data_IF_462058976231
#
_entry.id   IF_462058976231
#
_cell.length_a   1.000
_cell.length_b   1.000
_cell.length_c   1.000
_cell.angle_alpha   90.00
_cell.angle_beta   90.00
_cell.angle_gamma   90.00
#
_symmetry.space_group_name_H-M   'P 1'
#
loop_
_entity.id
_entity.type
_entity.pdbx_description
1 polymer ?
#
# COMPACT_ATOMS: atom_id res chain seq x y z
N UNK A 1 28.38 -5.64 -19.26
CA UNK A 1 26.93 -5.25 -17.73
C UNK A 1 27.64 -5.10 -16.57
N UNK A 2 26.92 -4.23 -15.86
CA UNK A 2 28.01 -4.31 -14.95
C UNK A 2 27.09 -3.77 -13.79
N UNK A 3 26.96 -4.66 -12.40
CA UNK A 3 26.25 -4.63 -11.38
C UNK A 3 26.12 -3.36 -10.54
N UNK A 4 25.30 -2.86 -10.68
CA UNK A 4 25.05 -1.84 -9.21
C UNK A 4 23.76 -2.23 -7.66
N UNK A 5 24.31 -1.42 -6.97
CA UNK A 5 23.38 -1.64 -5.97
C UNK A 5 22.70 -0.22 -5.74
N UNK A 6 21.51 -0.04 -5.78
CA UNK A 6 20.53 1.21 -5.70
C UNK A 6 19.59 1.08 -4.68
N UNK A 7 19.26 2.34 -3.87
CA UNK A 7 18.36 2.41 -2.80
C UNK A 7 16.83 2.96 -3.71
N UNK A 8 15.67 2.41 -3.11
CA UNK A 8 14.44 3.13 -4.04
C UNK A 8 13.54 3.52 -2.68
N UNK A 9 13.20 4.44 -3.25
CA UNK A 9 11.89 4.59 -2.26
C UNK A 9 10.55 4.87 -2.68
N UNK A 10 9.57 4.43 -2.04
CA UNK A 10 8.29 4.79 -2.51
C UNK A 10 7.25 5.24 -1.64
N UNK A 11 6.43 6.22 -1.88
CA UNK A 11 5.44 6.35 -0.93
C UNK A 11 4.15 6.39 -1.44
N UNK A 12 3.11 6.24 -0.65
CA UNK A 12 1.89 5.75 -1.99
C UNK A 12 0.92 6.26 -0.74
N UNK A 13 -0.41 7.43 -1.17
CA UNK A 13 -1.32 7.92 -1.15
C UNK A 13 -2.75 6.69 -0.79
N UNK A 14 -3.36 6.46 0.21
CA UNK A 14 -4.06 5.11 0.11
C UNK A 14 -5.80 6.15 0.50
N UNK A 15 -6.89 5.54 -0.67
CA UNK A 15 -8.07 6.00 -0.27
C UNK A 15 -8.58 4.66 0.23
N UNK A 16 -9.00 4.51 1.48
CA UNK A 16 -9.73 3.03 1.79
C UNK A 16 -11.13 3.51 2.51
N UNK A 17 -12.26 2.80 2.40
CA UNK A 17 -13.36 2.63 3.27
C UNK A 17 -13.08 1.72 4.48
N UNK A 18 -13.45 2.78 5.41
CA UNK A 18 -12.95 2.04 6.99
C UNK A 18 -13.92 2.15 8.28
N UNK A 19 -13.75 1.52 9.27
CA UNK A 19 -14.73 1.96 9.75
C UNK A 19 -14.18 3.48 11.29
N UNK A 20 -13.33 3.18 11.11
CA UNK A 20 -12.41 4.46 11.64
C UNK A 20 -10.82 4.48 10.95
N UNK A 21 -10.17 5.31 11.60
CA UNK A 21 -8.66 5.70 11.01
C UNK A 21 -7.56 4.98 12.02
N UNK A 22 -7.96 4.27 12.89
CA UNK A 22 -7.13 3.27 13.11
C UNK A 22 -6.85 1.81 12.36
N UNK A 23 -8.46 1.82 12.04
CA UNK A 23 -8.57 0.63 11.04
C UNK A 23 -8.15 0.34 9.26
N UNK A 24 -8.13 1.97 9.12
CA UNK A 24 -7.45 2.24 8.60
C UNK A 24 -6.33 2.17 7.81
N UNK A 25 -5.29 2.44 9.21
CA UNK A 25 -3.99 2.82 9.22
C UNK A 25 -4.06 0.83 9.10
N UNK A 26 -4.03 -0.18 10.14
CA UNK A 26 -3.90 -1.52 9.61
C UNK A 26 -4.18 -1.99 8.54
N UNK A 27 -5.36 -1.93 7.86
CA UNK A 27 -5.70 -2.14 6.70
C UNK A 27 -4.85 -2.07 5.78
N UNK A 28 -4.38 -0.66 5.49
CA UNK A 28 -3.61 -0.34 4.53
C UNK A 28 -2.52 -1.02 4.67
N UNK A 29 -1.58 -0.83 6.39
CA UNK A 29 -0.44 -1.56 6.17
C UNK A 29 0.12 -3.36 6.13
N UNK A 30 -1.80 -4.04 6.58
CA UNK A 30 -1.64 -5.43 6.25
C UNK A 30 -1.73 -5.93 4.60
N UNK A 31 -2.64 -5.03 3.89
CA UNK A 31 -2.82 -5.27 2.79
C UNK A 31 -2.67 -4.67 1.72
N UNK A 32 -1.48 -3.78 2.00
CA UNK A 32 -1.05 -3.09 0.80
C UNK A 32 0.48 -3.56 0.54
N UNK A 33 1.29 -4.56 0.96
CA UNK A 33 2.64 -4.86 1.30
C UNK A 33 3.34 -4.29 -0.06
N UNK A 34 3.10 -4.74 -0.71
CA UNK A 34 3.96 -4.87 -2.64
C UNK A 34 2.61 -3.95 -3.55
N UNK A 35 2.07 -2.48 -2.85
CA UNK A 35 1.89 -1.47 -3.57
C UNK A 35 0.20 -2.21 -4.26
N UNK A 36 0.00 -3.40 -4.21
CA UNK A 36 -1.49 -4.19 -4.98
C UNK A 36 -1.88 -3.90 -3.25
N UNK A 37 -3.68 -4.57 -3.93
CA UNK A 37 -4.68 -4.75 -3.03
C UNK A 37 -4.23 -5.82 -2.63
N UNK A 38 -4.30 -6.66 -1.57
CA UNK A 38 -3.77 -8.04 -1.58
C UNK A 38 -5.36 -8.56 -0.76
N UNK A 39 -5.94 -8.10 -0.32
CA UNK A 39 -7.41 -8.30 0.47
C UNK A 39 -8.43 -9.00 -1.01
N UNK A 40 -8.35 -10.24 -0.14
CA UNK A 40 -9.66 -10.94 -0.74
C UNK A 40 -11.52 -10.11 -0.30
N UNK A 41 -12.36 -11.05 -1.28
CA UNK A 41 -13.78 -10.14 -1.38
C UNK A 41 -14.50 -10.99 -0.26
N UNK A 42 -13.44 -11.80 0.45
CA UNK A 42 -14.41 -12.58 2.05
C UNK A 42 -13.78 -11.87 2.97
N UNK A 43 -12.08 -10.74 2.72
CA UNK A 43 -11.92 -10.50 3.90
C UNK A 43 -12.27 -9.01 3.65
N UNK A 44 -12.60 -8.81 2.72
CA UNK A 44 -13.66 -7.11 2.44
C UNK A 44 -14.69 -7.32 3.30
N UNK A 45 -15.51 -8.17 2.98
CA UNK A 45 -16.87 -8.76 3.70
C UNK A 45 -16.92 -8.85 5.13
N UNK A 46 -16.13 -9.52 5.51
CA UNK A 46 -15.63 -9.83 6.83
C UNK A 46 -15.48 -8.74 7.94
N UNK A 47 -14.50 -7.93 7.55
CA UNK A 47 -14.13 -6.94 8.24
C UNK A 47 -14.83 -5.13 7.67
N UNK A 48 -15.55 -5.47 6.93
CA UNK A 48 -16.41 -4.50 6.29
C UNK A 48 -15.82 -2.97 6.04
N UNK A 49 -15.02 -3.19 4.65
CA UNK A 49 -13.87 -2.48 4.33
C UNK A 49 -13.81 -2.59 2.89
N UNK A 50 -13.32 -1.78 2.30
CA UNK A 50 -12.70 -1.56 0.66
C UNK A 50 -11.36 -0.77 0.15
N UNK A 51 -10.40 -0.89 -0.15
CA UNK A 51 -9.13 -0.15 -0.68
C UNK A 51 -9.53 0.54 -2.46
N UNK A 52 -10.27 1.62 -2.06
CA UNK A 52 -10.75 2.59 -3.42
C UNK A 52 -9.86 2.58 -4.28
N UNK A 53 -8.37 3.18 -3.53
CA UNK A 53 -7.45 3.80 -4.63
C UNK A 53 -6.26 3.76 -4.15
N UNK A 54 -4.85 3.50 -4.60
CA UNK A 54 -3.42 3.82 -4.24
C UNK A 54 -2.85 4.49 -5.54
N UNK A 55 -2.02 5.47 -5.20
CA UNK A 55 -1.57 6.28 -5.84
C UNK A 55 -0.19 6.48 -5.28
N UNK A 56 0.65 6.21 -6.16
CA UNK A 56 2.39 6.67 -6.04
C UNK A 56 2.57 8.37 -5.75
N UNK A 57 3.16 8.84 -4.62
CA UNK A 57 3.54 10.26 -4.59
C UNK A 57 4.96 10.51 -4.53
N UNK A 58 5.63 9.52 -4.23
CA UNK A 58 7.05 9.63 -4.27
C UNK A 58 7.68 8.36 -4.91
N UNK A 59 8.64 8.11 -6.05
CA UNK A 59 8.94 7.01 -6.61
C UNK A 59 10.72 7.60 -7.15
N UNK A 60 11.76 7.58 -5.86
CA UNK A 60 13.07 7.92 -6.27
C UNK A 60 13.68 7.10 -5.93
N UNK A 61 14.92 6.86 -6.92
CA UNK A 61 15.83 6.42 -6.38
C UNK A 61 17.35 6.78 -6.54
N UNK A 62 18.34 6.63 -5.71
CA UNK A 62 19.20 7.27 -5.41
C UNK A 62 20.72 6.04 -5.10
N UNK A 63 21.64 6.27 -5.32
CA UNK A 63 22.83 5.71 -5.18
C UNK A 63 22.77 5.29 -3.55
N UNK A 64 23.57 3.84 -3.33
CA UNK A 64 23.65 3.87 -1.33
C UNK A 64 25.04 4.49 -1.71
#
# INVERSE_FOLDING_TARGET
>A
METFEVGLTKSYLVRIKAENIEKAKEYSELFTSDIQDLSSIDDRAELKFEIEHIDCKINECFEI
#
